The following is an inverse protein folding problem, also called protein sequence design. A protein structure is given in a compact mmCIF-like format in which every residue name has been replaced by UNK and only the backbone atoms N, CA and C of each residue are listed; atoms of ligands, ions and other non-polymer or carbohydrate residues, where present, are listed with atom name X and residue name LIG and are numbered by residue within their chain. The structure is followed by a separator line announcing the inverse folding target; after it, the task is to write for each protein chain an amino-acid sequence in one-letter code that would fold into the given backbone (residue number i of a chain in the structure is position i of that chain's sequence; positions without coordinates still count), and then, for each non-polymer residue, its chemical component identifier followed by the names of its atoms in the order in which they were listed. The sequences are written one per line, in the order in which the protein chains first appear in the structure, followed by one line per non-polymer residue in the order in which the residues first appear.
data_IF_359928519649
#
_entry.id   IF_359928519649
#
_cell.length_a   1.000
_cell.length_b   1.000
_cell.length_c   1.000
_cell.angle_alpha   90.00
_cell.angle_beta   90.00
_cell.angle_gamma   90.00
#
_symmetry.space_group_name_H-M   'P 1'
#
loop_
_entity.id
_entity.type
_entity.pdbx_description
1 polymer ?
#
# COMPACT_ATOMS: atom_id res chain seq x y z
N UNK A 1 -91.49 -25.54 -37.20
CA UNK A 1 -90.68 -26.87 -37.64
C UNK A 1 -89.35 -26.23 -36.97
N UNK A 2 -89.11 -26.61 -35.46
CA UNK A 2 -88.21 -27.57 -35.02
C UNK A 2 -87.05 -27.73 -35.97
N UNK A 3 -85.65 -27.93 -35.45
CA UNK A 3 -84.70 -28.66 -34.67
C UNK A 3 -83.69 -27.47 -33.67
N UNK A 4 -83.73 -27.61 -32.52
CA UNK A 4 -83.38 -28.53 -31.47
C UNK A 4 -81.96 -28.92 -31.78
N UNK A 5 -80.84 -28.46 -31.05
CA UNK A 5 -80.50 -28.92 -29.71
C UNK A 5 -79.13 -28.70 -28.89
N UNK A 6 -79.20 -28.23 -27.58
CA UNK A 6 -78.08 -28.66 -26.54
C UNK A 6 -76.99 -27.77 -26.48
N UNK A 7 -76.94 -26.62 -25.62
CA UNK A 7 -77.00 -27.25 -23.73
C UNK A 7 -75.10 -27.51 -23.69
N UNK A 8 -74.16 -26.74 -22.74
CA UNK A 8 -73.42 -26.69 -22.20
C UNK A 8 -73.00 -25.65 -21.72
N UNK A 9 -72.55 -25.81 -19.76
CA UNK A 9 -72.46 -25.43 -18.75
C UNK A 9 -70.35 -24.74 -19.11
N UNK A 10 -70.23 -23.84 -18.42
CA UNK A 10 -69.04 -23.26 -17.88
C UNK A 10 -69.06 -21.90 -17.83
N UNK A 11 -69.37 -21.18 -16.35
CA UNK A 11 -68.42 -21.09 -15.39
C UNK A 11 -67.00 -20.78 -16.01
N UNK A 12 -66.80 -19.22 -15.11
CA UNK A 12 -65.55 -18.37 -14.94
C UNK A 12 -65.08 -17.59 -15.97
N UNK A 13 -63.73 -16.83 -15.72
CA UNK A 13 -64.09 -16.02 -14.75
C UNK A 13 -63.64 -14.44 -15.17
N UNK A 14 -63.37 -13.01 -14.49
CA UNK A 14 -63.16 -12.15 -14.56
C UNK A 14 -61.96 -12.29 -15.20
N UNK A 15 -61.38 -12.13 -15.80
CA UNK A 15 -59.97 -11.55 -16.11
C UNK A 15 -59.29 -10.16 -15.07
N UNK A 16 -59.44 -10.45 -14.25
CA UNK A 16 -57.94 -9.34 -13.13
C UNK A 16 -57.02 -9.83 -14.17
N UNK A 17 -56.28 -8.32 -14.84
CA UNK A 17 -54.97 -8.34 -15.25
C UNK A 17 -54.13 -8.26 -13.76
N UNK A 18 -54.02 -8.96 -13.87
CA UNK A 18 -52.86 -8.71 -12.90
C UNK A 18 -51.28 -8.78 -13.39
N UNK A 19 -51.16 -7.18 -13.65
CA UNK A 19 -50.13 -6.22 -13.93
C UNK A 19 -49.47 -6.59 -12.56
N UNK A 20 -48.65 -7.47 -11.52
CA UNK A 20 -47.80 -7.06 -11.01
C UNK A 20 -47.00 -8.47 -11.01
N UNK A 21 -45.93 -8.28 -11.82
CA UNK A 21 -44.79 -9.07 -11.82
C UNK A 21 -43.71 -8.64 -12.17
N UNK A 22 -43.95 -7.60 -13.48
CA UNK A 22 -42.84 -7.58 -14.39
C UNK A 22 -42.16 -5.89 -14.00
N UNK A 23 -43.11 -4.98 -13.21
CA UNK A 23 -43.10 -3.59 -12.78
C UNK A 23 -42.25 -4.07 -11.64
N UNK A 24 -42.54 -4.86 -10.50
CA UNK A 24 -41.69 -5.29 -9.38
C UNK A 24 -40.37 -5.76 -9.45
N UNK A 25 -40.28 -6.39 -10.50
CA UNK A 25 -39.31 -6.65 -11.03
C UNK A 25 -38.23 -5.83 -11.71
N UNK A 26 -38.67 -5.18 -12.27
CA UNK A 26 -37.99 -3.77 -13.24
C UNK A 26 -37.52 -3.03 -11.91
N UNK A 27 -38.24 -2.64 -10.78
CA UNK A 27 -37.86 -1.86 -9.82
C UNK A 27 -36.78 -2.60 -9.22
N UNK A 28 -36.95 -3.87 -8.57
CA UNK A 28 -36.29 -4.56 -8.00
C UNK A 28 -34.59 -4.25 -8.43
N UNK A 29 -34.58 -4.69 -10.05
CA UNK A 29 -33.58 -4.70 -10.90
C UNK A 29 -32.90 -3.19 -10.72
N UNK A 30 -33.58 -2.06 -10.96
CA UNK A 30 -33.01 -0.55 -10.26
C UNK A 30 -32.57 -0.84 -9.26
N UNK A 31 -32.95 -0.62 -8.15
CA UNK A 31 -32.80 -0.86 -7.06
C UNK A 31 -31.37 -1.98 -6.79
N UNK A 32 -30.93 -2.91 -7.54
CA UNK A 32 -29.87 -3.51 -7.09
C UNK A 32 -28.66 -3.43 -7.91
N UNK A 33 -29.71 -2.66 -9.29
CA UNK A 33 -28.23 -1.62 -10.12
C UNK A 33 -27.72 -0.36 -9.48
N UNK A 34 -28.67 0.33 -8.64
CA UNK A 34 -28.17 1.70 -7.49
C UNK A 34 -27.55 1.32 -6.45
N UNK A 35 -27.39 -0.18 -6.66
CA UNK A 35 -26.53 -0.58 -4.86
C UNK A 35 -25.50 -0.94 -5.87
N UNK A 36 -25.25 -1.67 -6.16
CA UNK A 36 -23.81 -1.83 -7.50
C UNK A 36 -23.22 -0.47 -7.73
N UNK A 37 -24.12 0.51 -8.31
CA UNK A 37 -23.13 1.74 -8.60
C UNK A 37 -23.13 2.47 -6.87
N UNK A 38 -23.34 2.40 -5.98
CA UNK A 38 -22.66 2.97 -5.04
C UNK A 38 -21.93 2.40 -4.45
N UNK A 39 -21.87 0.79 -4.28
CA UNK A 39 -20.88 0.41 -3.98
C UNK A 39 -19.33 0.66 -4.85
N UNK A 40 -19.49 0.49 -6.45
CA UNK A 40 -18.15 0.99 -7.05
C UNK A 40 -18.05 2.05 -7.03
N UNK A 41 -18.50 3.10 -6.43
CA UNK A 41 -18.19 4.70 -6.21
C UNK A 41 -17.61 4.87 -5.19
N UNK A 42 -17.78 4.35 -4.03
CA UNK A 42 -16.76 3.99 -2.28
C UNK A 42 -15.82 3.25 -2.93
N UNK A 43 -15.62 2.07 -3.76
CA UNK A 43 -14.33 1.35 -3.73
C UNK A 43 -13.59 2.13 -4.76
N UNK A 44 -13.93 3.20 -6.00
CA UNK A 44 -13.01 3.91 -6.33
C UNK A 44 -12.38 4.74 -6.08
N UNK A 45 -13.53 5.45 -4.81
CA UNK A 45 -12.62 6.50 -3.80
C UNK A 45 -11.64 5.55 -2.51
N UNK A 46 -11.96 4.68 -2.01
CA UNK A 46 -10.68 4.31 -1.12
C UNK A 46 -9.57 3.84 -2.05
N UNK A 47 -10.14 3.11 -2.87
CA UNK A 47 -8.89 2.80 -4.09
C UNK A 47 -7.81 4.48 -4.51
N UNK A 48 -8.46 5.57 -4.61
CA UNK A 48 -8.02 6.75 -5.27
C UNK A 48 -7.32 7.16 -3.87
N UNK A 49 -8.14 7.20 -2.82
CA UNK A 49 -7.45 7.86 -1.35
C UNK A 49 -6.02 6.11 -1.17
N UNK A 50 -6.03 5.24 -1.49
CA UNK A 50 -4.56 4.39 -1.09
C UNK A 50 -4.21 4.98 -2.30
N UNK A 51 -4.17 5.25 -3.88
CA UNK A 51 -3.16 5.57 -4.54
C UNK A 51 -2.44 6.85 -4.13
N UNK A 52 -3.22 7.83 -3.17
CA UNK A 52 -2.49 9.12 -2.67
C UNK A 52 -1.82 8.58 -1.52
N UNK A 53 -2.18 8.13 -0.76
CA UNK A 53 -1.58 7.67 0.66
C UNK A 53 -0.50 7.27 0.20
N UNK A 54 0.01 6.13 -0.83
CA UNK A 54 0.94 5.65 -1.05
C UNK A 54 1.70 6.89 -1.90
N UNK A 55 1.48 7.64 -2.63
CA UNK A 55 2.21 8.15 -3.51
C UNK A 55 2.43 9.81 -2.28
N UNK A 56 2.19 9.63 -1.16
CA UNK A 56 2.83 10.78 -0.38
C UNK A 56 3.60 9.85 0.32
N UNK A 57 3.46 8.68 0.46
CA UNK A 57 4.36 8.40 1.09
C UNK A 57 5.95 7.80 0.66
N UNK A 58 5.79 7.81 -0.86
CA UNK A 58 6.82 7.67 -1.53
C UNK A 58 7.37 9.18 -1.46
N UNK A 59 6.67 10.13 -1.34
CA UNK A 59 7.26 11.64 -1.99
C UNK A 59 8.03 11.80 -0.15
N UNK A 60 8.05 11.15 0.88
CA UNK A 60 8.21 11.46 2.15
C UNK A 60 7.36 12.29 2.85
N UNK A 61 6.74 12.76 2.41
CA UNK A 61 5.64 13.71 2.73
C UNK A 61 4.77 13.07 4.22
N UNK A 62 4.29 11.66 3.99
CA UNK A 62 3.95 10.87 5.53
C UNK A 62 5.20 9.58 5.50
N UNK A 63 5.12 9.31 6.81
CA UNK A 63 5.92 7.91 7.19
C UNK A 63 5.31 6.66 7.18
N UNK A 64 5.86 5.48 7.14
CA UNK A 64 5.19 4.72 7.49
C UNK A 64 5.75 4.47 8.55
N UNK A 65 4.83 4.32 9.37
CA UNK A 65 5.19 4.61 11.50
C UNK A 65 5.13 3.03 11.69
N UNK A 66 4.32 2.07 11.09
CA UNK A 66 3.94 0.34 11.86
C UNK A 66 3.28 -0.19 10.63
N UNK A 67 3.05 -1.38 10.90
CA UNK A 67 2.45 -2.26 9.57
C UNK A 67 1.93 -3.38 11.17
N UNK A 68 0.66 -3.74 10.36
CA UNK A 68 0.12 -5.45 10.73
C UNK A 68 -0.13 -6.59 9.38
N UNK A 69 -0.12 -7.55 9.47
CA UNK A 69 -0.03 -8.41 8.49
C UNK A 69 -1.60 -9.57 8.86
N UNK A 70 -2.50 -9.26 8.19
CA UNK A 70 -3.78 -9.98 8.68
C UNK A 70 -3.55 -12.05 8.40
N UNK A 71 -4.10 -12.75 8.61
CA UNK A 71 -4.25 -14.63 8.28
C UNK A 71 -4.01 -14.42 6.83
N UNK A 72 -4.84 -13.72 5.93
CA UNK A 72 -4.89 -13.54 4.58
C UNK A 72 -3.76 -13.05 3.90
N UNK A 73 -2.66 -12.71 4.51
CA UNK A 73 -1.37 -11.86 3.72
C UNK A 73 -1.38 -10.35 3.88
N UNK A 74 -2.46 -9.69 3.91
CA UNK A 74 -2.80 -8.41 3.71
C UNK A 74 -1.76 -7.37 4.48
N UNK A 75 -1.71 -6.23 4.40
CA UNK A 75 -0.55 -5.36 5.12
C UNK A 75 -1.86 -3.80 5.40
N UNK A 76 -1.87 -3.67 7.12
CA UNK A 76 -2.34 -2.55 7.44
C UNK A 76 -1.40 -1.19 7.72
N UNK A 77 -0.65 -0.58 7.09
CA UNK A 77 -0.09 0.44 7.45
C UNK A 77 -0.46 1.65 7.86
N UNK A 78 0.45 1.75 9.01
CA UNK A 78 -0.12 2.83 10.10
C UNK A 78 0.98 4.43 9.18
N UNK A 79 0.46 5.09 9.06
CA UNK A 79 0.72 6.53 8.27
C UNK A 79 1.36 7.55 9.67
N UNK A 80 1.86 8.46 9.70
CA UNK A 80 2.57 9.49 10.23
C UNK A 80 1.04 10.63 10.27
N UNK A 81 0.50 10.79 9.92
CA UNK A 81 -0.89 11.34 9.67
C UNK A 81 -1.63 10.77 10.58
N UNK A 82 -1.78 9.60 10.95
CA UNK A 82 -2.75 8.97 12.05
C UNK A 82 -3.68 8.25 10.94
N UNK A 83 -3.17 7.88 9.84
CA UNK A 83 -3.94 7.26 8.84
C UNK A 83 -3.41 6.04 8.46
N UNK A 84 -4.48 5.15 8.14
CA UNK A 84 -4.22 3.65 7.95
C UNK A 84 -4.29 3.55 6.15
N UNK A 85 -3.12 2.88 5.51
CA UNK A 85 -3.09 2.30 4.37
C UNK A 85 -3.60 0.73 4.20
N UNK A 86 -4.20 0.04 3.50
CA UNK A 86 -4.56 -0.86 3.36
C UNK A 86 -3.87 -1.32 1.90
N UNK A 87 -2.98 -2.75 2.43
CA UNK A 87 -2.90 -3.36 0.50
C UNK A 87 -3.05 -4.84 1.10
N UNK A 88 -3.95 -4.83 -0.30
CA UNK A 88 -4.09 -6.41 -0.35
C UNK A 88 -2.92 -7.07 -1.15
N UNK A 89 -2.80 -8.16 -0.46
CA UNK A 89 -1.84 -9.13 -1.25
C UNK A 89 -2.36 -10.35 -2.35
N UNK A 90 -1.67 -9.99 -3.19
CA UNK A 90 -2.07 -11.02 -4.46
C UNK A 90 -2.65 -9.75 -5.26
N UNK A 91 -2.46 -10.36 -6.56
CA UNK A 91 -2.36 -9.52 -8.03
C UNK A 91 -4.33 -9.60 -7.86
N UNK A 92 -4.92 -8.22 -8.57
CA UNK A 92 -6.38 -7.84 -9.04
C UNK A 92 -6.91 -8.88 -9.98
N UNK A 93 -7.77 -9.74 -10.04
CA UNK A 93 -8.84 -10.51 -11.18
C UNK A 93 -8.46 -9.52 -12.30
N UNK A 94 -8.09 -10.59 -13.76
CA UNK A 94 -7.54 -9.23 -14.90
C UNK A 94 -8.16 -8.47 -15.25
N UNK A 95 -10.24 -8.24 -15.16
CA UNK A 95 -10.96 -7.77 -15.37
C UNK A 95 -11.05 -6.28 -15.20
N UNK A 96 -9.88 -6.05 -14.28
CA UNK A 96 -9.88 -4.41 -13.80
C UNK A 96 -8.59 -3.98 -13.74
N UNK A 97 -8.05 -2.81 -14.20
CA UNK A 97 -6.93 -2.09 -14.62
C UNK A 97 -6.14 -2.23 -13.35
N UNK A 98 -5.14 -2.34 -13.25
CA UNK A 98 -3.93 -2.65 -11.95
C UNK A 98 -3.15 -1.92 -12.37
N UNK A 99 -3.10 -0.86 -11.68
CA UNK A 99 -1.97 -0.27 -11.82
C UNK A 99 -0.91 -0.10 -11.25
N UNK A 100 1.04 0.40 -11.68
CA UNK A 100 1.97 0.08 -11.49
C UNK A 100 3.03 1.06 -12.03
N UNK A 101 4.46 0.64 -11.30
CA UNK A 101 5.48 2.06 -11.94
C UNK A 101 6.83 0.73 -12.30
N UNK A 102 6.78 1.71 -14.03
CA UNK A 102 7.80 1.22 -14.83
C UNK A 102 9.08 1.21 -14.35
N UNK A 103 10.26 0.03 -14.71
CA UNK A 103 11.93 0.91 -14.63
C UNK A 103 12.31 2.11 -14.35
N UNK A 104 11.09 2.78 -15.52
CA UNK A 104 11.65 4.47 -15.69
C UNK A 104 11.27 5.22 -14.47
N UNK A 105 10.30 4.52 -13.67
CA UNK A 105 9.67 5.33 -12.52
C UNK A 105 8.36 5.98 -12.95
N UNK A 106 7.83 5.49 -14.07
CA UNK A 106 6.59 6.21 -14.26
C UNK A 106 5.04 4.75 -14.33
N UNK A 107 4.25 5.70 -14.20
CA UNK A 107 3.03 5.22 -13.63
C UNK A 107 2.49 3.83 -15.01
N UNK A 108 2.00 2.76 -14.85
CA UNK A 108 1.52 1.87 -15.83
C UNK A 108 0.41 1.84 -15.50
N UNK A 109 -1.04 1.32 -16.68
CA UNK A 109 -1.66 -0.04 -15.87
C UNK A 109 -1.37 -1.11 -16.77
N UNK A 110 -2.28 -2.16 -16.23
CA UNK A 110 -2.12 -3.17 -16.98
C UNK A 110 -3.76 -3.79 -16.61
N UNK A 111 -4.51 -4.14 -18.11
CA UNK A 111 -5.39 -4.70 -18.38
C UNK A 111 -5.37 -5.26 -19.24
N UNK A 112 -6.03 -6.64 -19.01
CA UNK A 112 -6.01 -8.02 -19.67
C UNK A 112 -4.66 -8.36 -20.22
N UNK A 113 -3.91 -8.34 -19.45
CA UNK A 113 -2.19 -8.69 -19.62
C UNK A 113 -1.59 -7.58 -20.46
N UNK A 114 -2.09 -6.43 -20.65
CA UNK A 114 -1.45 -5.87 -21.58
C UNK A 114 -1.08 -4.62 -20.47
N UNK A 115 0.04 -4.11 -20.33
CA UNK A 115 0.64 -3.31 -19.82
C UNK A 115 0.86 -1.86 -20.71
N UNK A 116 0.39 -0.16 -20.10
CA UNK A 116 0.38 0.54 -21.04
C UNK A 116 1.01 2.21 -19.89
N UNK A 117 2.09 2.75 -20.22
CA UNK A 117 2.26 3.65 -19.57
C UNK A 117 1.51 4.79 -19.69
N UNK A 118 1.22 5.53 -18.64
CA UNK A 118 -0.13 6.65 -18.43
C UNK A 118 0.66 7.82 -18.98
N UNK A 119 -0.30 8.57 -19.85
CA UNK A 119 0.32 10.27 -19.85
C UNK A 119 -0.96 10.93 -19.89
N UNK A 120 0.35 12.22 -20.02
CA UNK A 120 -0.52 13.70 -19.08
C UNK A 120 -1.68 13.94 -20.50
N UNK A 121 -2.16 14.78 -20.27
CA UNK A 121 -2.96 15.82 -21.40
C UNK A 121 -2.33 16.44 -22.70
N UNK A 122 -1.06 16.66 -22.35
CA UNK A 122 0.29 16.37 -23.53
C UNK A 122 0.69 15.21 -24.24
N UNK A 123 0.63 14.29 -23.36
CA UNK A 123 1.20 13.21 -23.79
C UNK A 123 2.61 12.62 -23.00
N UNK A 124 3.01 13.45 -22.44
CA UNK A 124 4.04 12.72 -21.71
C UNK A 124 4.04 11.70 -20.82
N UNK A 125 4.61 11.06 -20.24
CA UNK A 125 4.91 10.24 -19.83
C UNK A 125 4.64 10.43 -18.14
N UNK A 126 3.95 10.11 -17.01
CA UNK A 126 3.89 10.26 -15.64
C UNK A 126 4.92 9.52 -14.84
N UNK A 127 5.50 10.40 -14.33
CA UNK A 127 6.60 9.78 -13.33
C UNK A 127 5.60 9.74 -12.00
N UNK A 128 6.28 8.46 -11.19
CA UNK A 128 5.55 8.01 -10.06
C UNK A 128 6.58 8.84 -9.28
N UNK A 129 7.97 8.95 -9.09
CA UNK A 129 8.58 9.73 -7.65
C UNK A 129 9.24 10.64 -8.41
N UNK A 130 9.14 11.89 -7.25
CA UNK A 130 10.39 12.81 -7.90
C UNK A 130 11.32 12.28 -8.21
N UNK A 131 11.59 12.87 -8.93
CA UNK A 131 13.38 12.63 -9.87
C UNK A 131 13.82 14.29 -10.14
N UNK A 132 15.01 14.52 -10.31
CA UNK A 132 15.64 15.68 -10.60
C UNK A 132 15.02 17.04 -10.61
N UNK A 133 14.20 17.35 -9.30
CA UNK A 133 13.30 18.09 -7.96
C UNK A 133 12.07 18.21 -8.81
N UNK A 134 11.64 17.75 -9.79
CA UNK A 134 9.93 17.68 -10.14
C UNK A 134 9.33 16.77 -9.24
N UNK A 135 8.40 16.46 -9.08
CA UNK A 135 7.46 16.20 -8.71
C UNK A 135 6.44 14.76 -9.25
N UNK A 136 6.72 13.86 -8.83
CA UNK A 136 5.86 12.87 -9.15
C UNK A 136 4.61 12.98 -9.11
N UNK A 137 3.66 12.59 -10.32
CA UNK A 137 2.22 13.03 -10.68
C UNK A 137 1.48 11.76 -10.19
N UNK A 138 0.57 11.96 -9.61
CA UNK A 138 -0.48 11.71 -9.27
C UNK A 138 -1.93 11.18 -9.85
N UNK A 139 -2.44 9.85 -10.29
CA UNK A 139 -2.97 9.22 -10.90
C UNK A 139 -4.34 9.01 -10.26
N UNK A 140 -5.75 9.46 -10.77
CA UNK A 140 -7.06 8.96 -10.80
C UNK A 140 -7.60 7.96 -11.40
N UNK A 141 -8.03 7.17 -10.66
CA UNK A 141 -9.16 6.01 -11.40
C UNK A 141 -10.42 6.25 -11.60
N UNK A 142 -11.05 6.33 -12.87
CA UNK A 142 -13.03 6.35 -12.19
C UNK A 142 -13.61 5.51 -13.40
N UNK A 143 -14.66 5.59 -13.52
CA UNK A 143 -15.59 5.03 -14.49
C UNK A 143 -16.01 5.90 -15.36
N UNK A 144 -16.38 6.40 -16.38
CA UNK A 144 -16.89 6.94 -17.50
C UNK A 144 -18.56 6.85 -17.64
N UNK A 145 -19.52 7.90 -18.11
CA UNK A 145 -21.10 7.66 -17.99
C UNK A 145 -20.91 6.33 -18.96
N UNK A 146 -19.92 6.14 -20.24
CA UNK A 146 -20.29 5.11 -20.95
C UNK A 146 -20.10 3.61 -20.02
N UNK A 147 -19.10 4.19 -19.30
CA UNK A 147 -19.13 2.57 -18.46
C UNK A 147 -17.29 2.31 -18.52
N UNK A 148 -17.08 3.27 -18.91
CA UNK A 148 -15.40 2.58 -19.76
C UNK A 148 -14.37 2.83 -18.85
N UNK A 149 -13.39 2.75 -18.14
CA UNK A 149 -12.28 2.53 -17.32
C UNK A 149 -11.11 3.95 -17.96
N UNK A 150 -11.12 4.71 -17.10
CA UNK A 150 -10.41 6.19 -17.23
C UNK A 150 -9.84 6.29 -15.81
N UNK A 151 -8.42 7.32 -16.18
CA UNK A 151 -7.37 8.09 -15.73
C UNK A 151 -7.48 9.52 -16.16
N UNK A 152 -7.12 10.49 -14.75
CA UNK A 152 -6.82 11.87 -14.43
C UNK A 152 -5.26 11.63 -14.03
N UNK A 153 -4.74 12.30 -14.61
CA UNK A 153 -3.58 12.66 -13.99
C UNK A 153 -3.74 14.38 -13.19
N UNK A 154 -3.72 14.37 -11.91
CA UNK A 154 -3.60 15.61 -11.30
C UNK A 154 -4.47 16.37 -11.21
N UNK A 155 -5.71 15.83 -11.95
CA UNK A 155 -7.14 16.76 -11.86
C UNK A 155 -7.27 17.28 -13.33
N UNK A 156 -6.00 16.73 -14.61
CA UNK A 156 -6.38 17.05 -16.14
C UNK A 156 -7.20 16.26 -16.91
N UNK A 157 -6.99 16.48 -17.43
CA UNK A 157 -8.10 15.96 -18.97
C UNK A 157 -8.30 14.52 -18.86
N UNK A 158 -9.51 13.74 -18.61
CA UNK A 158 -9.70 12.28 -17.95
C UNK A 158 -9.27 11.58 -19.68
N UNK A 159 -8.87 10.79 -19.14
CA UNK A 159 -8.46 9.83 -20.50
C UNK A 159 -8.80 8.44 -20.44
N UNK A 160 -9.61 7.24 -21.35
CA UNK A 160 -10.11 5.87 -21.11
C UNK A 160 -8.82 5.53 -21.59
N UNK A 161 -8.85 4.30 -20.36
CA UNK A 161 -7.80 3.02 -20.72
C UNK A 161 -8.39 2.18 -22.23
N UNK A 162 -7.18 2.33 -22.61
CA UNK A 162 -7.05 1.60 -24.15
C UNK A 162 -7.19 0.22 -24.06
N UNK A 163 -7.85 -0.76 -24.75
CA UNK A 163 -8.55 -1.88 -24.94
C UNK A 163 -9.15 -2.56 -25.54
N UNK A 164 -9.78 -3.76 -25.97
CA UNK A 164 -10.66 -4.51 -26.25
C UNK A 164 -12.05 -4.37 -25.30
N UNK A 165 -11.40 -5.09 -24.40
CA UNK A 165 -12.72 -5.33 -23.22
C UNK A 165 -12.71 -4.25 -21.74
N UNK A 166 -12.45 -2.80 -22.24
CA UNK A 166 -12.29 -1.91 -21.01
C UNK A 166 -13.42 -1.72 -20.34
N UNK A 167 -14.58 -1.71 -20.68
CA UNK A 167 -15.77 -1.71 -19.98
C UNK A 167 -15.77 -2.09 -18.39
N UNK A 168 -15.73 -1.11 -17.44
CA UNK A 168 -16.13 -1.91 -16.10
C UNK A 168 -17.24 -2.92 -15.43
N UNK A 169 -17.40 -4.17 -16.24
CA UNK A 169 -18.50 -4.93 -15.62
C UNK A 169 -17.86 -5.66 -14.82
N UNK A 170 -17.70 -4.82 -13.61
CA UNK A 170 -17.68 -6.00 -12.15
C UNK A 170 -18.46 -5.64 -11.17
N UNK A 171 -18.32 -6.47 -9.66
CA UNK A 171 -19.25 -5.92 -9.00
C UNK A 171 -18.84 -5.94 -7.53
N UNK A 172 -17.22 -5.45 -7.67
CA UNK A 172 -16.66 -5.01 -6.41
C UNK A 172 -15.29 -4.36 -7.13
N UNK A 173 -14.47 -3.61 -7.09
CA UNK A 173 -13.42 -3.27 -7.61
C UNK A 173 -12.36 -4.09 -5.92
N UNK A 174 -11.28 -4.34 -6.29
CA UNK A 174 -10.77 -5.05 -5.26
C UNK A 174 -9.32 -4.39 -4.68
N UNK A 175 -9.74 -3.66 -3.35
CA UNK A 175 -8.60 -2.28 -2.97
C UNK A 175 -7.52 -2.41 -2.81
N UNK A 176 -6.25 -3.34 -3.76
CA UNK A 176 -5.26 -2.88 -3.80
C UNK A 176 -4.57 -2.79 -5.07
N UNK A 177 -3.70 -1.48 -5.74
CA UNK A 177 -2.72 -1.66 -6.43
C UNK A 177 -1.83 -2.58 -6.94
N UNK A 178 -1.24 -3.08 -5.62
CA UNK A 178 0.40 -3.90 -5.48
C UNK A 178 -0.18 -5.28 -5.95
N UNK A 179 0.69 -5.63 -6.53
CA UNK A 179 0.67 -7.56 -6.56
C UNK A 179 1.45 -7.89 -5.02
N UNK A 180 1.93 -7.26 -4.85
CA UNK A 180 2.86 -8.02 -3.29
C UNK A 180 3.60 -6.92 -1.91
N UNK A 181 3.49 -7.15 -1.27
CA UNK A 181 4.36 -6.23 -0.13
C UNK A 181 5.24 -6.99 0.43
N UNK A 182 6.23 -6.94 0.86
CA UNK A 182 6.95 -7.69 1.72
C UNK A 182 7.81 -6.47 2.61
N UNK A 183 8.56 -7.20 3.41
CA UNK A 183 9.09 -6.45 4.81
C UNK A 183 10.45 -6.77 4.96
N UNK A 184 11.84 -6.36 4.68
CA UNK A 184 13.01 -6.67 5.02
C UNK A 184 13.36 -5.60 5.49
N UNK A 185 13.69 -6.25 7.03
CA UNK A 185 14.41 -5.18 7.60
C UNK A 185 13.59 -4.32 8.01
N UNK A 186 14.32 -2.67 7.84
CA UNK A 186 13.64 -0.96 8.03
C UNK A 186 12.91 -1.00 7.19
N UNK A 187 12.16 -1.29 6.16
CA UNK A 187 11.88 -1.31 4.73
C UNK A 187 10.68 -1.88 4.14
N UNK A 188 9.36 -1.40 3.80
CA UNK A 188 8.62 -2.03 3.15
C UNK A 188 8.75 -1.93 1.43
N UNK A 189 8.82 -2.80 0.88
CA UNK A 189 8.94 -3.22 -0.61
C UNK A 189 7.85 -3.96 -1.32
N UNK A 190 7.48 -2.69 -2.13
CA UNK A 190 5.74 -3.10 -2.52
C UNK A 190 6.74 -3.03 -4.22
N UNK A 191 5.61 -4.49 -4.83
CA UNK A 191 5.52 -4.97 -6.01
C UNK A 191 4.55 -4.81 -6.97
N UNK A 192 5.02 -4.22 -8.33
CA UNK A 192 3.86 -3.77 -8.98
C UNK A 192 4.25 -5.38 -10.66
N UNK A 193 2.63 -5.21 -11.11
CA UNK A 193 2.61 -6.18 -12.31
C UNK A 193 2.70 -7.04 -12.60
N UNK A 194 2.73 -8.28 -13.57
CA UNK A 194 2.59 -9.88 -13.39
C UNK A 194 4.30 -10.07 -13.44
N UNK A 195 4.67 -11.21 -12.63
CA UNK A 195 5.86 -11.78 -12.68
C UNK A 195 7.00 -10.56 -11.35
N UNK A 196 6.48 -9.55 -10.84
CA UNK A 196 7.60 -8.92 -10.27
C UNK A 196 8.91 -7.92 -10.80
N UNK A 197 8.42 -7.30 -11.96
CA UNK A 197 8.86 -6.98 -12.84
C UNK A 197 9.68 -5.72 -12.41
N UNK A 198 8.83 -4.85 -11.64
CA UNK A 198 9.23 -3.52 -10.59
C UNK A 198 9.04 -3.87 -9.21
N UNK A 199 9.45 -2.89 -8.50
CA UNK A 199 9.85 -3.11 -6.35
C UNK A 199 10.09 -1.61 -6.76
N UNK A 200 9.16 -0.64 -5.51
CA UNK A 200 9.41 0.23 -4.88
C UNK A 200 9.76 0.49 -3.37
N UNK A 201 10.81 0.25 -2.88
CA UNK A 201 11.18 0.16 -1.30
C UNK A 201 11.01 1.61 -0.61
N UNK A 202 9.93 1.35 0.34
CA UNK A 202 9.68 3.10 1.41
C UNK A 202 10.14 2.21 2.83
N UNK A 203 11.51 3.02 3.23
CA UNK A 203 11.85 2.85 3.94
C UNK A 203 10.77 3.36 5.47
N UNK A 204 10.99 2.18 6.60
CA UNK A 204 10.08 2.82 7.72
C UNK A 204 10.20 3.31 8.49
N UNK A 205 9.62 4.64 9.51
CA UNK A 205 10.40 5.44 9.87
C UNK A 205 10.81 6.31 9.56
N UNK A 206 11.19 7.05 8.05
CA UNK A 206 11.44 7.94 7.51
C UNK A 206 13.22 7.10 7.13
N UNK A 207 13.67 5.98 7.25
CA UNK A 207 14.84 5.50 7.46
C UNK A 207 15.69 5.89 8.46
N UNK A 208 15.01 6.12 9.15
CA UNK A 208 15.75 6.21 10.68
C UNK A 208 16.19 4.74 11.68
N UNK A 209 17.34 4.73 11.32
CA UNK A 209 18.40 3.67 12.03
C UNK A 209 19.35 4.45 12.43
N UNK A 210 20.41 2.95 12.94
CA UNK A 210 21.31 3.39 13.49
C UNK A 210 22.05 1.66 13.29
N UNK A 211 23.44 1.91 12.23
CA UNK A 211 24.30 0.46 11.62
C UNK A 211 25.75 0.42 12.81
N UNK A 212 25.20 -0.94 13.05
CA UNK A 212 27.32 -1.04 13.63
C UNK A 212 28.23 -1.54 12.66
N UNK A 213 29.22 -1.15 12.75
CA UNK A 213 29.97 -1.63 11.86
C UNK A 213 30.75 -3.84 12.22
N UNK A 214 30.00 -4.25 13.47
CA UNK A 214 29.37 -5.87 13.57
C UNK A 214 28.36 -5.74 13.99
N UNK A 215 27.73 -6.69 14.34
CA UNK A 215 26.93 -7.47 14.58
C UNK A 215 26.74 -8.08 16.22
N UNK A 216 28.48 -8.51 16.82
CA UNK A 216 28.74 -9.02 17.29
C UNK A 216 30.25 -8.25 17.80
N UNK A 217 30.35 -7.74 19.22
CA UNK A 217 31.36 -7.29 19.74
C UNK A 217 32.08 -8.28 21.14
N UNK A 218 33.09 -8.33 20.70
CA UNK A 218 33.93 -8.86 21.85
C UNK A 218 35.09 -8.05 22.70
N UNK A 219 34.89 -8.06 23.99
CA UNK A 219 35.85 -7.25 25.31
C UNK A 219 36.31 -8.27 25.77
N UNK A 220 37.60 -7.78 26.11
CA UNK A 220 38.26 -8.38 27.52
C UNK A 220 37.96 -8.16 28.56
N UNK A 221 37.90 -8.74 29.45
CA UNK A 221 37.77 -8.49 30.62
C UNK A 221 38.79 -7.36 31.19
N UNK A 222 38.12 -6.08 31.72
CA UNK A 222 38.78 -5.15 32.08
C UNK A 222 39.60 -4.05 30.66
N UNK A 223 39.02 -4.36 29.59
CA UNK A 223 39.35 -3.88 28.68
C UNK A 223 38.66 -3.05 27.65
N UNK A 224 39.13 -2.78 26.75
CA UNK A 224 37.94 -1.44 26.02
C UNK A 224 37.96 -1.79 24.33
N UNK A 225 37.34 -1.63 23.81
CA UNK A 225 37.28 -1.75 22.12
C UNK A 225 36.37 -0.85 21.76
N UNK A 226 36.59 -0.43 20.36
CA UNK A 226 36.08 1.03 19.69
C UNK A 226 35.51 0.57 18.23
N UNK A 227 34.63 0.61 18.05
CA UNK A 227 33.72 -0.08 16.72
C UNK A 227 33.16 1.19 16.23
N UNK A 228 32.47 1.44 14.74
CA UNK A 228 31.65 2.65 14.44
C UNK A 228 30.17 1.99 14.20
N UNK A 229 29.27 3.10 15.16
CA UNK A 229 27.79 2.98 14.74
C UNK A 229 27.57 4.14 13.92
N UNK A 230 26.97 4.14 12.90
CA UNK A 230 26.71 4.82 11.70
C UNK A 230 24.89 5.36 11.91
N UNK A 231 24.88 6.39 12.37
CA UNK A 231 23.22 7.14 12.35
C UNK A 231 22.45 7.34 11.08
N UNK A 232 21.69 6.97 10.95
CA UNK A 232 20.83 7.12 9.65
C UNK A 232 19.74 8.15 9.72
N UNK A 233 18.93 9.20 9.84
CA UNK A 233 18.05 10.06 10.50
C UNK A 233 17.91 10.26 11.80
N UNK A 234 19.08 10.42 12.54
CA UNK A 234 18.64 10.22 14.03
C UNK A 234 19.30 11.54 14.40
N UNK A 235 18.07 12.27 15.49
CA UNK A 235 19.00 13.83 16.05
C UNK A 235 19.43 13.58 17.37
N UNK A 236 18.81 11.98 17.91
CA UNK A 236 19.22 12.05 19.55
C UNK A 236 19.66 10.20 19.50
N UNK A 237 20.41 10.47 19.98
CA UNK A 237 20.97 8.60 20.72
C UNK A 237 20.74 8.80 22.51
N UNK A 238 19.95 7.54 23.33
CA UNK A 238 20.32 7.30 24.25
C UNK A 238 20.44 6.10 24.48
N UNK A 239 21.75 6.03 25.20
CA UNK A 239 22.13 4.29 25.80
C UNK A 239 21.29 4.12 27.01
N UNK A 240 20.83 2.88 27.08
CA UNK A 240 19.56 2.47 28.06
C UNK A 240 20.92 1.89 29.07
N UNK A 241 20.56 1.92 30.35
CA UNK A 241 21.46 1.42 31.76
C UNK A 241 21.66 -0.05 31.35
N UNK A 242 23.40 -0.04 31.52
CA UNK A 242 23.69 -1.15 31.32
C UNK A 242 25.36 -1.84 32.45
N UNK A 243 25.59 -2.66 32.82
CA UNK A 243 26.67 -2.88 33.31
C UNK A 243 27.99 -2.25 32.23
N UNK A 244 28.38 -2.50 31.63
CA UNK A 244 28.90 -1.69 30.73
C UNK A 244 29.33 -0.44 30.43
N UNK A 245 30.41 0.08 30.06
CA UNK A 245 30.87 1.31 30.04
C UNK A 245 30.79 1.79 28.44
N UNK A 246 29.81 2.47 28.35
CA UNK A 246 29.51 2.63 26.90
C UNK A 246 29.02 4.22 26.55
N UNK A 247 30.22 4.39 25.62
CA UNK A 247 30.25 6.21 24.95
C UNK A 247 30.04 6.32 23.48
N UNK A 248 29.34 6.92 23.00
CA UNK A 248 28.94 7.22 22.00
C UNK A 248 29.19 8.81 21.58
N UNK A 249 30.24 9.13 20.53
CA UNK A 249 30.54 10.53 19.99
C UNK A 249 29.97 10.59 18.80
N UNK A 250 30.32 11.90 18.64
CA UNK A 250 30.05 12.23 17.02
C UNK A 250 30.34 10.93 15.89
N UNK A 251 29.92 11.48 14.58
CA UNK A 251 29.47 10.16 13.88
C UNK A 251 31.06 10.45 12.77
N UNK A 252 32.10 10.22 13.51
CA UNK A 252 33.02 9.65 12.73
C UNK A 252 33.31 7.97 12.82
N UNK A 253 34.94 7.86 12.13
CA UNK A 253 35.22 6.32 12.29
C UNK A 253 35.29 6.07 13.95
N UNK A 254 35.20 4.79 14.07
CA UNK A 254 35.35 4.59 15.59
C UNK A 254 34.96 4.91 16.88
N UNK A 255 33.69 5.66 16.62
CA UNK A 255 32.59 6.57 17.15
C UNK A 255 31.83 6.01 18.47
N UNK A 256 31.88 4.68 18.72
CA UNK A 256 31.86 3.96 19.43
C UNK A 256 32.33 2.97 20.60
N UNK A 257 32.58 3.24 21.78
CA UNK A 257 33.27 2.74 22.85
C UNK A 257 32.52 1.87 23.67
N UNK A 258 32.86 0.93 23.90
CA UNK A 258 32.60 0.10 25.13
C UNK A 258 33.55 -1.01 25.77
N UNK A 259 33.45 -0.41 27.26
CA UNK A 259 35.01 -1.08 28.22
C UNK A 259 34.03 -2.06 29.08
N UNK A 260 34.35 -2.73 29.38
CA UNK A 260 34.09 -4.09 30.70
C UNK A 260 34.81 -3.92 32.04
N UNK A 261 34.95 -2.86 32.61
CA UNK A 261 36.05 -3.02 33.04
C UNK A 261 34.76 -2.80 34.87
N UNK A 262 35.64 -3.73 35.37
CA UNK A 262 34.32 -4.35 36.70
C UNK A 262 33.03 -5.43 36.68
N UNK A 263 32.94 -5.82 35.19
CA UNK A 263 31.83 -6.64 34.54
C UNK A 263 32.86 -7.93 34.32
N UNK A 264 31.49 -9.10 34.93
CA UNK A 264 32.17 -10.36 34.93
C UNK A 264 31.85 -10.96 33.46
N UNK A 265 32.73 -12.08 32.89
CA UNK A 265 32.38 -12.79 31.71
C UNK A 265 30.73 -13.49 31.43
N UNK A 266 30.53 -13.00 30.51
CA UNK A 266 28.72 -13.30 30.14
C UNK A 266 28.66 -12.67 28.67
N UNK A 267 27.36 -12.45 27.83
CA UNK A 267 26.68 -11.94 26.98
C UNK A 267 25.85 -10.90 27.38
N UNK A 268 25.95 -10.09 27.34
CA UNK A 268 25.23 -8.60 27.26
C UNK A 268 24.49 -8.21 25.86
N UNK A 269 23.69 -7.13 26.24
CA UNK A 269 23.42 -6.43 25.32
C UNK A 269 22.91 -5.08 25.41
N UNK A 270 23.78 -4.17 24.75
CA UNK A 270 23.80 -2.52 24.92
C UNK A 270 22.41 -2.11 24.01
N UNK A 271 21.07 -1.48 24.65
CA UNK A 271 19.93 -0.98 23.61
C UNK A 271 20.49 0.44 23.70
N UNK A 272 20.26 0.49 22.63
CA UNK A 272 20.32 2.62 21.99
C UNK A 272 18.90 2.50 21.48
N UNK A 273 18.55 3.71 22.30
CA UNK A 273 17.18 4.14 21.99
C UNK A 273 17.42 5.18 20.96
N UNK A 274 17.13 5.61 19.67
CA UNK A 274 17.07 6.65 18.51
C UNK A 274 16.26 6.93 18.41
N UNK A 275 16.28 8.36 18.43
CA UNK A 275 15.19 9.35 17.85
C UNK A 275 15.59 10.08 16.30
N UNK A 276 14.30 10.20 15.85
CA UNK A 276 14.41 11.35 14.53
C UNK A 276 14.10 12.63 15.14
N UNK A 277 13.99 13.57 14.36
CA UNK A 277 13.71 14.74 15.00
C UNK A 277 12.56 15.35 14.53
N UNK A 278 12.01 14.42 14.04
CA UNK A 278 9.99 13.97 14.18
C UNK A 278 9.90 13.74 15.24
N UNK A 279 10.74 12.94 15.79
CA UNK A 279 10.38 12.39 17.41
C UNK A 279 9.91 10.81 17.57
N UNK A 280 9.80 10.49 16.42
CA UNK A 280 10.06 8.74 16.35
C UNK A 280 11.04 8.51 17.15
N UNK A 281 10.97 6.82 17.33
CA UNK A 281 11.77 6.30 18.19
C UNK A 281 12.16 4.64 17.58
N UNK A 282 13.31 4.15 17.41
CA UNK A 282 13.50 3.19 16.98
C UNK A 282 14.53 2.57 18.23
N UNK A 283 14.43 1.60 18.21
CA UNK A 283 15.51 0.71 19.22
C UNK A 283 17.12 -0.02 18.61
N UNK A 284 17.68 -0.02 18.94
CA UNK A 284 18.90 -0.52 18.25
C UNK A 284 19.48 -2.02 19.11
N UNK A 285 19.65 -2.79 18.98
CA UNK A 285 20.71 -4.17 19.95
C UNK A 285 21.49 -4.06 19.77
N UNK A 286 22.53 -4.09 20.64
CA UNK A 286 24.15 -4.62 20.25
C UNK A 286 24.59 -5.59 21.03
N UNK A 287 24.99 -6.60 20.66
CA UNK A 287 25.57 -8.09 21.67
C UNK A 287 26.79 -7.94 21.52
N UNK A 288 26.97 -8.24 22.98
CA UNK A 288 28.48 -7.89 23.54
C UNK A 288 29.19 -9.34 24.22
N UNK A 289 29.93 -9.68 24.26
CA UNK A 289 30.84 -11.04 24.99
C UNK A 289 31.85 -10.47 25.60
N UNK A 290 31.87 -10.74 27.16
CA UNK A 290 32.66 -9.86 27.94
C UNK A 290 34.01 -11.47 28.38
N UNK A 291 35.01 -11.42 27.92
CA UNK A 291 36.26 -12.69 28.12
C UNK A 291 36.89 -12.11 28.64
#
# INVERSE_FOLDING_TARGET
MKKILILLICLLPVITFTACDDKDDIRKDIDDLNARLDALTDDLEDLNTSIQSFQNAMKGLVLITGYSMDEKGNYTLSLSDGTNLVVYSGQPAGDIPTFGINEAGNWTYTLNGITKELKDGEGNPCPAVPEDGKDGKTPTISIDADGYWCYTIEGGNTQRIEGRYNIANITQIPGSIFANVTVEGNKLSFTFGEEGSSQVDIPLLGGLDMTFSTANVTVAKMGTVTLTATPTVVEKVIIDPTPLQVSLTDATDNNLTIGAKGVDSGEYTVYFQIFSEAGYRLVKALKVTVQ
#
